data_IF_743626844767
#
_entry.id   IF_743626844767
#
_cell.length_a   1.000
_cell.length_b   1.000
_cell.length_c   1.000
_cell.angle_alpha   90.00
_cell.angle_beta   90.00
_cell.angle_gamma   90.00
#
_symmetry.space_group_name_H-M   'P 1'
#
loop_
_entity.id
_entity.type
_entity.pdbx_description
1 polymer ?
#
# COMPACT_ATOMS: atom_id res chain seq x y z
N UNK A 1 -23.72 -56.61 -55.92
CA UNK A 1 -22.42 -56.71 -56.27
C UNK A 1 -21.35 -55.62 -55.83
N UNK A 2 -20.34 -55.36 -55.18
CA UNK A 2 -19.32 -54.86 -54.80
C UNK A 2 -19.52 -53.94 -53.55
N UNK A 3 -19.68 -54.85 -52.54
CA UNK A 3 -19.10 -53.86 -51.37
C UNK A 3 -18.17 -52.94 -51.51
N UNK A 4 -18.41 -51.41 -50.93
CA UNK A 4 -18.01 -51.01 -50.35
C UNK A 4 -17.92 -49.91 -48.96
N UNK A 5 -16.77 -51.11 -47.83
CA UNK A 5 -16.63 -50.28 -46.84
C UNK A 5 -15.97 -48.79 -46.58
N UNK A 6 -16.64 -48.17 -45.86
CA UNK A 6 -16.39 -47.03 -45.13
C UNK A 6 -15.52 -47.30 -44.13
N UNK A 7 -14.44 -47.04 -43.74
CA UNK A 7 -13.95 -47.02 -42.18
C UNK A 7 -14.21 -45.30 -42.14
N UNK A 8 -14.69 -45.23 -40.76
CA UNK A 8 -14.79 -43.71 -40.01
C UNK A 8 -13.64 -44.27 -39.49
N UNK A 9 -12.69 -43.35 -39.59
CA UNK A 9 -11.59 -42.68 -38.13
C UNK A 9 -12.14 -41.82 -37.52
N UNK A 10 -12.41 -42.36 -36.08
CA UNK A 10 -12.60 -41.36 -34.94
C UNK A 10 -11.33 -40.86 -34.29
N UNK A 11 -11.38 -39.34 -35.23
CA UNK A 11 -9.89 -38.53 -34.47
C UNK A 11 -10.94 -38.08 -33.03
N UNK A 12 -10.08 -38.36 -31.64
CA UNK A 12 -10.08 -38.24 -30.67
C UNK A 12 -9.29 -37.32 -30.31
N UNK A 13 -9.69 -35.46 -30.72
CA UNK A 13 -9.02 -34.63 -30.09
C UNK A 13 -8.48 -34.38 -28.93
N UNK A 14 -7.88 -35.06 -28.53
CA UNK A 14 -7.57 -34.71 -26.99
C UNK A 14 -7.49 -33.13 -26.91
N UNK A 15 -8.08 -32.60 -26.35
CA UNK A 15 -8.07 -30.95 -25.80
C UNK A 15 -7.32 -30.94 -25.02
N UNK A 16 -6.11 -30.83 -25.08
CA UNK A 16 -5.01 -30.31 -24.06
C UNK A 16 -5.22 -28.96 -23.34
N UNK A 17 -6.10 -29.24 -21.34
CA UNK A 17 -6.32 -27.85 -20.73
C UNK A 17 -4.80 -27.60 -20.22
N UNK A 18 -4.30 -26.24 -21.30
CA UNK A 18 -3.14 -25.56 -20.57
C UNK A 18 -3.60 -24.67 -19.56
N UNK A 19 -3.04 -25.38 -18.43
CA UNK A 19 -3.48 -24.34 -17.00
C UNK A 19 -2.32 -23.63 -17.27
N UNK A 20 -3.54 -22.14 -17.74
CA UNK A 20 -2.16 -21.03 -17.43
C UNK A 20 -1.76 -20.89 -15.80
N UNK A 21 -0.71 -21.35 -15.61
CA UNK A 21 -0.03 -21.07 -14.14
C UNK A 21 0.20 -19.34 -14.19
N UNK A 22 -0.60 -18.76 -14.48
CA UNK A 22 -0.10 -16.92 -14.30
C UNK A 22 0.71 -17.26 -13.15
N UNK A 23 2.09 -16.41 -14.15
CA UNK A 23 3.03 -15.78 -12.66
C UNK A 23 2.27 -14.62 -12.08
N UNK A 24 1.90 -14.55 -10.64
CA UNK A 24 1.74 -13.90 -10.14
C UNK A 24 2.84 -12.92 -9.81
N UNK A 25 2.48 -11.62 -10.72
CA UNK A 25 3.87 -10.30 -10.14
C UNK A 25 3.77 -10.38 -8.78
N UNK A 26 4.60 -10.45 -7.93
CA UNK A 26 4.54 -9.75 -6.70
C UNK A 26 4.33 -8.50 -6.37
N UNK A 27 4.03 -7.77 -7.53
CA UNK A 27 4.30 -6.14 -7.18
C UNK A 27 2.20 -5.64 -7.75
N UNK A 28 1.85 -6.45 -7.75
CA UNK A 28 0.23 -6.61 -8.11
C UNK A 28 -0.75 -6.88 -6.90
N UNK A 29 -0.52 -5.81 -6.14
CA UNK A 29 -2.02 -6.00 -4.93
C UNK A 29 -3.22 -6.34 -5.95
N UNK A 30 -3.94 -7.06 -5.10
CA UNK A 30 -5.47 -7.40 -5.34
C UNK A 30 -6.07 -6.43 -5.38
N UNK A 31 -7.51 -5.85 -5.95
CA UNK A 31 -8.05 -5.13 -5.26
C UNK A 31 -8.49 -5.24 -3.85
N UNK A 32 -8.37 -3.91 -3.14
CA UNK A 32 -8.82 -4.20 -1.29
C UNK A 32 -7.33 -4.43 -0.93
N UNK A 33 -6.81 -4.76 -1.23
CA UNK A 33 -5.04 -5.61 -0.21
C UNK A 33 -4.51 -3.91 -0.36
N UNK A 34 -4.36 -4.09 0.96
CA UNK A 34 -3.21 -3.04 1.47
C UNK A 34 -1.75 -2.76 1.20
N UNK A 35 -1.24 -1.70 0.53
CA UNK A 35 0.07 -1.36 -0.20
C UNK A 35 0.84 -1.80 1.07
N UNK A 36 0.86 -2.15 1.81
CA UNK A 36 1.53 -2.56 3.36
C UNK A 36 1.11 -3.86 4.23
N UNK A 37 1.95 -4.21 4.08
CA UNK A 37 1.69 -5.88 5.53
C UNK A 37 2.04 -5.58 6.79
N UNK A 38 2.23 -3.95 6.82
CA UNK A 38 2.26 -3.91 8.63
C UNK A 38 1.49 -3.84 9.13
N UNK A 39 1.21 -4.46 10.42
CA UNK A 39 0.13 -4.58 11.42
C UNK A 39 0.40 -3.71 12.81
N UNK A 40 -0.23 -2.61 13.11
CA UNK A 40 -0.03 -1.80 14.64
C UNK A 40 -0.92 -2.60 15.49
N UNK A 41 -0.34 -2.12 16.65
CA UNK A 41 -0.81 -2.65 18.08
C UNK A 41 -1.60 -1.32 18.03
N UNK A 42 -2.74 -1.40 19.29
CA UNK A 42 -3.53 -0.74 19.85
C UNK A 42 -3.19 0.45 20.12
N UNK A 43 -2.04 0.18 20.89
CA UNK A 43 -1.31 0.97 22.18
C UNK A 43 0.03 0.78 21.70
N UNK A 44 1.16 2.03 22.09
CA UNK A 44 2.86 1.58 22.20
C UNK A 44 3.11 1.39 20.94
N UNK A 45 2.86 2.75 19.80
CA UNK A 45 3.00 2.20 18.32
C UNK A 45 4.50 3.28 18.74
N UNK A 46 5.48 2.31 18.18
CA UNK A 46 6.88 2.64 17.59
C UNK A 46 6.74 2.99 16.49
N UNK A 47 7.31 3.93 16.09
CA UNK A 47 8.28 5.03 15.42
C UNK A 47 8.95 4.04 14.26
N UNK A 48 10.58 3.54 14.67
CA UNK A 48 10.88 2.89 13.57
C UNK A 48 10.42 1.37 13.54
N UNK A 49 9.81 0.63 14.27
CA UNK A 49 9.18 -0.81 14.09
C UNK A 49 7.51 -0.57 13.01
N UNK A 50 6.83 0.34 13.15
CA UNK A 50 5.51 0.17 12.80
C UNK A 50 5.54 1.77 11.76
N UNK A 51 5.20 2.74 12.20
CA UNK A 51 5.42 3.77 10.99
C UNK A 51 6.38 4.31 10.02
N UNK A 52 7.78 4.16 10.33
CA UNK A 52 8.66 3.87 8.91
C UNK A 52 8.66 2.75 8.46
N UNK A 53 8.62 1.33 8.82
CA UNK A 53 8.48 0.02 7.89
C UNK A 53 7.18 0.67 7.31
N UNK A 54 5.94 1.14 7.63
CA UNK A 54 4.66 1.80 7.28
C UNK A 54 4.97 1.95 5.74
N UNK A 55 6.04 3.57 6.00
CA UNK A 55 6.06 4.43 4.84
C UNK A 55 7.28 3.75 3.96
N UNK A 56 8.28 3.04 4.37
CA UNK A 56 9.19 2.37 3.65
C UNK A 56 8.69 1.38 2.56
N UNK A 57 7.69 0.92 2.62
CA UNK A 57 6.48 -0.19 2.04
C UNK A 57 5.06 1.04 0.65
N UNK A 58 4.92 1.90 1.78
CA UNK A 58 3.88 2.72 0.89
C UNK A 58 3.69 4.09 0.27
N UNK A 59 4.82 4.66 0.96
CA UNK A 59 4.83 6.50 0.95
C UNK A 59 6.08 6.50 0.26
N UNK A 60 7.55 6.39 1.03
CA UNK A 60 8.96 6.63 1.46
C UNK A 60 9.41 5.70 -0.07
N UNK A 61 8.64 6.07 -1.03
CA UNK A 61 9.07 4.95 -2.97
C UNK A 61 9.56 6.13 -3.79
N UNK A 62 10.79 5.35 -4.34
CA UNK A 62 10.87 6.63 -5.87
C UNK A 62 9.75 7.16 -6.26
N UNK A 63 9.66 8.54 -6.76
CA UNK A 63 9.27 9.07 -7.33
C UNK A 63 7.83 9.87 -6.29
N UNK A 64 7.62 9.24 -5.04
CA UNK A 64 6.52 9.66 -3.95
C UNK A 64 7.41 10.73 -3.01
N UNK A 65 7.38 9.97 -1.52
CA UNK A 65 7.98 10.98 -0.58
C UNK A 65 9.56 10.60 0.00
N UNK A 66 10.31 10.00 -0.71
CA UNK A 66 11.81 9.28 -1.09
C UNK A 66 12.26 10.82 -0.55
N UNK A 67 13.54 10.79 -0.22
CA UNK A 67 14.64 11.90 -0.30
C UNK A 67 15.09 12.59 -1.74
N UNK A 68 15.14 11.58 -2.85
CA UNK A 68 15.15 11.85 -4.35
C UNK A 68 14.27 12.93 -4.76
N UNK A 69 13.10 12.62 -4.21
CA UNK A 69 11.86 12.97 -5.04
C UNK A 69 11.05 13.96 -4.37
N UNK A 70 11.31 14.27 -2.89
CA UNK A 70 10.00 15.15 -2.50
C UNK A 70 8.94 15.42 -2.55
N UNK A 71 7.89 14.61 -2.98
CA UNK A 71 6.73 14.84 -3.66
C UNK A 71 6.06 15.56 -2.79
N UNK A 72 5.38 16.79 -3.19
CA UNK A 72 4.95 17.77 -2.46
C UNK A 72 6.00 18.39 -1.56
N UNK A 73 6.99 18.81 -1.73
CA UNK A 73 7.87 18.91 -0.93
C UNK A 73 8.09 17.67 0.53
N UNK A 74 7.61 17.12 0.26
CA UNK A 74 7.54 16.53 1.81
C UNK A 74 8.47 14.73 1.64
N UNK A 75 9.41 14.34 2.26
CA UNK A 75 10.34 13.41 2.64
C UNK A 75 9.97 12.58 3.52
N UNK A 76 9.40 10.92 3.94
CA UNK A 76 8.97 9.98 5.17
C UNK A 76 10.02 9.17 5.29
N UNK A 77 11.23 9.60 4.80
CA UNK A 77 12.50 8.76 4.95
C UNK A 77 13.00 8.52 6.41
N UNK A 78 12.60 9.58 7.29
CA UNK A 78 13.45 9.48 8.59
C UNK A 78 12.24 10.43 9.47
N UNK A 79 12.39 9.82 10.96
CA UNK A 79 11.78 10.52 12.01
C UNK A 79 11.14 11.90 11.92
N UNK A 80 13.11 12.54 11.87
CA UNK A 80 13.11 14.09 11.68
C UNK A 80 12.20 14.79 10.40
N UNK A 81 11.82 14.18 9.18
CA UNK A 81 11.69 14.38 8.03
C UNK A 81 10.30 14.71 8.16
N UNK A 82 9.10 13.44 8.94
CA UNK A 82 8.00 13.22 8.93
C UNK A 82 7.57 14.12 10.21
N UNK A 83 8.36 14.85 11.27
CA UNK A 83 7.92 15.09 12.26
C UNK A 83 7.83 16.54 12.38
N UNK A 84 9.20 17.43 11.39
CA UNK A 84 9.39 18.31 12.11
C UNK A 84 10.05 19.32 10.61
N UNK A 85 10.32 18.84 9.49
CA UNK A 85 10.74 19.16 8.35
C UNK A 85 9.75 20.21 7.81
N UNK A 86 8.19 19.91 7.60
CA UNK A 86 7.55 20.82 7.27
C UNK A 86 6.39 20.63 8.32
N UNK A 87 5.97 21.75 8.51
CA UNK A 87 4.96 21.82 9.39
C UNK A 87 3.63 21.84 9.08
N UNK A 88 2.93 20.84 10.11
CA UNK A 88 1.40 20.06 10.26
C UNK A 88 1.32 19.12 9.46
N UNK A 89 2.34 18.15 9.00
CA UNK A 89 2.20 17.04 8.53
C UNK A 89 2.30 16.00 9.59
N UNK A 90 2.50 15.85 10.88
CA UNK A 90 2.78 15.73 12.44
C UNK A 90 2.27 17.04 13.07
N UNK A 91 0.81 17.16 13.78
CA UNK A 91 0.52 17.46 15.07
C UNK A 91 0.65 16.57 15.98
N UNK A 92 1.82 16.88 17.17
CA UNK A 92 2.25 16.47 18.35
C UNK A 92 0.70 16.05 18.89
N UNK A 93 -0.04 14.72 18.92
CA UNK A 93 -0.85 14.89 20.09
C UNK A 93 -2.34 15.33 19.41
N UNK A 94 -2.26 15.18 18.62
CA UNK A 94 -3.42 16.22 17.23
C UNK A 94 -3.68 15.01 16.40
N UNK A 95 -4.27 14.34 16.02
CA UNK A 95 -4.17 13.41 14.81
C UNK A 95 -4.84 13.68 13.66
N UNK A 96 -6.18 14.51 14.64
CA UNK A 96 -7.51 15.14 13.76
C UNK A 96 -6.62 16.49 12.67
N UNK A 97 -5.91 17.41 13.19
CA UNK A 97 -5.82 18.60 12.88
C UNK A 97 -3.65 17.82 11.87
N UNK A 98 -3.78 16.61 11.93
CA UNK A 98 -2.24 16.45 11.28
C UNK A 98 -2.89 15.80 9.73
N UNK A 99 -1.96 16.59 8.71
CA UNK A 99 -2.05 16.62 7.35
C UNK A 99 -2.16 15.02 7.03
N UNK A 100 -0.94 14.69 7.28
CA UNK A 100 -0.72 13.14 6.95
C UNK A 100 -2.04 12.28 7.14
N UNK A 101 -2.80 12.37 8.15
CA UNK A 101 -3.63 11.41 9.00
C UNK A 101 -4.88 12.05 7.81
N UNK A 102 -5.12 13.74 7.60
CA UNK A 102 -5.99 13.72 6.40
C UNK A 102 -6.02 13.18 5.34
N UNK A 103 -4.54 13.08 4.14
CA UNK A 103 -4.44 12.70 3.66
C UNK A 103 -4.16 10.82 3.00
N UNK A 104 -3.81 10.38 4.05
CA UNK A 104 -4.71 8.65 4.40
C UNK A 104 -6.16 8.25 4.39
N UNK A 105 -6.59 9.60 5.01
CA UNK A 105 -8.44 9.27 4.68
C UNK A 105 -8.97 9.64 4.04
N UNK A 106 -8.34 10.16 2.92
CA UNK A 106 -8.83 11.08 1.96
C UNK A 106 -9.41 12.43 2.15
N UNK A 107 -9.34 13.08 3.41
CA UNK A 107 -10.15 14.29 3.75
C UNK A 107 -8.94 15.65 3.59
N UNK A 108 -7.84 14.92 2.97
CA UNK A 108 -6.73 16.81 3.21
C UNK A 108 -7.14 18.21 2.92
N UNK A 109 -6.35 18.71 3.00
CA UNK A 109 -7.06 20.27 2.16
C UNK A 109 -7.43 20.17 0.63
N UNK A 110 -6.43 19.76 -0.09
CA UNK A 110 -6.02 19.64 -1.60
C UNK A 110 -5.26 18.15 -1.55
N UNK A 111 -5.41 17.94 -3.12
CA UNK A 111 -5.03 17.07 -3.67
C UNK A 111 -5.68 15.56 -3.68
N UNK A 112 -4.97 14.71 -4.24
CA UNK A 112 -6.12 13.14 -3.98
C UNK A 112 -5.20 12.72 -2.29
N UNK A 113 -6.16 11.70 -2.12
CA UNK A 113 -6.14 10.64 -1.22
C UNK A 113 -4.50 10.07 -1.02
N UNK A 114 -3.76 9.84 -0.08
CA UNK A 114 -2.68 9.40 -0.35
C UNK A 114 -2.80 7.26 0.36
N UNK A 115 -2.29 6.73 -0.42
CA UNK A 115 -1.14 7.02 -1.81
C UNK A 115 -2.22 7.17 -2.81
N UNK A 116 -1.66 7.94 -4.03
CA UNK A 116 -2.57 8.00 -5.03
C UNK A 116 -2.41 6.88 -6.35
N UNK A 117 -3.03 6.92 -6.82
CA UNK A 117 -3.71 5.42 -7.71
C UNK A 117 -3.27 4.27 -7.10
N UNK A 118 -3.42 4.09 -5.99
CA UNK A 118 -3.12 2.58 -5.44
C UNK A 118 -4.35 2.72 -4.65
N UNK A 119 -4.35 1.17 -3.73
CA UNK A 119 -5.34 0.93 -2.51
C UNK A 119 -5.21 1.77 -1.14
N UNK A 120 -5.99 1.98 -0.68
CA UNK A 120 -5.91 2.57 0.45
C UNK A 120 -4.90 1.59 1.58
N UNK A 121 -4.49 2.42 2.37
CA UNK A 121 -3.60 2.17 3.66
C UNK A 121 -5.91 1.10 4.69
N UNK A 122 -5.14 0.40 5.06
CA UNK A 122 -6.39 -0.56 6.06
C UNK A 122 -6.75 0.05 7.16
N UNK A 123 -7.82 0.15 7.85
CA UNK A 123 -8.31 0.79 8.94
C UNK A 123 -7.46 0.13 9.94
N UNK A 124 -6.23 -0.97 10.53
CA UNK A 124 -5.70 -1.20 11.86
C UNK A 124 -4.67 0.01 10.96
N UNK A 125 -3.53 0.15 10.20
CA UNK A 125 -2.80 0.90 9.62
C UNK A 125 -3.14 2.43 9.77
N UNK A 126 -4.26 2.91 9.04
CA UNK A 126 -4.81 4.27 9.68
C UNK A 126 -5.08 4.37 11.19
N UNK A 127 -5.69 3.46 11.61
CA UNK A 127 -5.69 3.59 12.92
C UNK A 127 -4.14 3.93 13.77
N UNK A 128 -3.34 2.79 13.42
CA UNK A 128 -2.02 3.05 13.79
C UNK A 128 -1.20 4.43 14.06
N UNK A 129 -1.05 5.28 12.58
CA UNK A 129 -0.71 6.29 12.72
C UNK A 129 -1.39 7.52 13.35
N UNK A 130 -2.51 7.35 13.56
CA UNK A 130 -3.70 8.46 14.41
C UNK A 130 -2.84 7.59 16.08
N UNK A 131 -3.17 6.40 16.45
CA UNK A 131 -2.98 6.13 18.12
C UNK A 131 -1.24 6.92 18.34
N UNK A 132 -0.27 6.53 17.26
CA UNK A 132 1.27 7.13 17.49
C UNK A 132 1.38 8.76 17.63
N UNK A 133 0.76 8.93 16.79
CA UNK A 133 0.43 10.99 16.37
C UNK A 133 -0.32 11.05 17.90
N UNK A 134 -1.36 10.48 18.80
CA UNK A 134 -2.08 10.41 20.19
C UNK A 134 -1.04 10.12 21.41
N UNK A 135 -0.23 9.81 20.92
CA UNK A 135 0.59 8.80 22.18
C UNK A 135 2.09 10.13 22.01
N UNK A 136 1.95 11.35 20.80
CA UNK A 136 3.11 12.41 21.29
C UNK A 136 3.97 12.05 19.91
N UNK A 137 3.53 11.00 19.27
CA UNK A 137 4.63 10.57 17.82
C UNK A 137 5.74 10.69 17.99
N UNK A 138 6.10 9.92 19.07
CA UNK A 138 7.51 9.43 19.85
C UNK A 138 8.45 9.09 18.77
N UNK A 139 9.59 9.10 18.67
CA UNK A 139 10.49 8.67 17.92
C UNK A 139 11.24 7.45 19.22
N UNK A 140 10.41 5.94 18.39
CA UNK A 140 11.22 4.77 19.65
C UNK A 140 10.96 3.74 18.82
#
# INVERSE_FOLDING_TARGET
MKLLLALLAASTSLIGLLSLTGCKDKNTLAPGESPSTVVFPDRNVSYGVHVQTLFNQACALPMCHDDGSHAGGLSLTSYYNTVFAVPGIVVIKDPQNSILVMKIEGRGPTGDRMPPGANALNQNQINGIRTWIAEGAQNN
#
